data_IF_778693514303
#
_entry.id   IF_778693514303
#
_cell.length_a   1.000
_cell.length_b   1.000
_cell.length_c   1.000
_cell.angle_alpha   90.00
_cell.angle_beta   90.00
_cell.angle_gamma   90.00
#
_symmetry.space_group_name_H-M   'P 1'
#
loop_
_entity.id
_entity.type
_entity.pdbx_description
1 polymer ?
#
# COMPACT_ATOMS: atom_id res chain seq x y z
N UNK A 1 5.05 10.85 -2.82
CA UNK A 1 4.28 11.19 -1.79
C UNK A 1 2.93 10.36 -1.61
N UNK A 2 2.96 9.94 -0.72
CA UNK A 2 1.96 8.86 -0.39
C UNK A 2 0.07 9.94 -0.19
N UNK A 3 -0.66 8.93 -1.06
CA UNK A 3 -1.96 9.42 -1.35
C UNK A 3 -2.87 8.74 -0.73
N UNK A 4 -4.06 9.13 0.23
CA UNK A 4 -4.95 8.49 0.35
C UNK A 4 -5.79 7.96 -0.08
N UNK A 5 -5.93 6.53 0.06
CA UNK A 5 -6.63 5.55 -0.94
C UNK A 5 -8.33 5.58 -0.42
N UNK A 6 -9.25 5.80 -1.20
CA UNK A 6 -10.85 5.90 -1.16
C UNK A 6 -11.28 4.98 -2.12
N UNK A 7 -12.63 4.49 -1.74
CA UNK A 7 -13.12 3.57 -2.76
C UNK A 7 -13.32 4.54 -3.90
N UNK A 8 -13.23 6.05 -4.17
CA UNK A 8 -13.51 6.70 -5.20
C UNK A 8 -12.30 6.64 -6.09
N UNK A 9 -11.03 7.11 -5.22
CA UNK A 9 -10.28 6.92 -5.98
C UNK A 9 -9.12 5.66 -6.66
N UNK A 10 -9.49 4.65 -6.16
CA UNK A 10 -8.96 3.06 -6.21
C UNK A 10 -8.55 2.63 -7.47
N UNK A 11 -9.44 2.49 -7.97
CA UNK A 11 -9.69 1.83 -9.66
C UNK A 11 -8.89 2.52 -10.73
N UNK A 12 -8.91 3.91 -10.54
CA UNK A 12 -8.22 4.43 -11.20
C UNK A 12 -7.11 5.00 -11.07
N UNK A 13 -6.75 5.07 -9.60
CA UNK A 13 -4.97 4.30 -9.24
C UNK A 13 -4.32 3.31 -10.01
N UNK A 14 -5.49 2.21 -9.29
CA UNK A 14 -4.67 0.51 -9.85
C UNK A 14 -4.44 0.61 -11.05
N UNK A 15 -5.18 1.25 -12.24
CA UNK A 15 -5.35 0.94 -13.84
C UNK A 15 -4.43 1.80 -13.91
N UNK A 16 -3.43 2.59 -13.32
CA UNK A 16 -2.75 4.04 -14.14
C UNK A 16 -1.68 3.39 -14.53
N UNK A 17 -0.59 3.99 -15.38
CA UNK A 17 0.63 3.80 -16.32
C UNK A 17 1.29 3.09 -15.05
N UNK A 18 1.49 3.62 -14.00
CA UNK A 18 2.29 3.51 -12.97
C UNK A 18 1.56 2.24 -12.20
N UNK A 19 2.98 1.39 -11.19
CA UNK A 19 2.52 0.26 -10.16
C UNK A 19 1.80 1.01 -8.90
N UNK A 20 1.00 0.33 -8.33
CA UNK A 20 0.54 0.20 -7.26
C UNK A 20 0.86 0.25 -5.50
N UNK A 21 1.28 0.86 -5.07
CA UNK A 21 1.14 0.36 -3.58
C UNK A 21 0.39 0.63 -2.24
N UNK A 22 -0.68 -0.73 -1.99
CA UNK A 22 -1.70 0.14 -0.78
C UNK A 22 -1.41 -0.45 0.47
N UNK A 23 -1.00 0.69 1.39
CA UNK A 23 -0.66 0.04 2.79
C UNK A 23 -2.43 0.26 3.67
N UNK A 24 -2.73 -1.21 3.34
CA UNK A 24 -3.79 -1.10 4.81
C UNK A 24 -3.62 -0.97 6.07
N UNK A 25 -3.94 0.10 6.85
CA UNK A 25 -3.59 0.25 8.13
C UNK A 25 -4.78 0.60 8.89
N UNK A 26 -4.68 1.17 10.28
CA UNK A 26 -5.29 1.55 11.47
C UNK A 26 -4.29 2.25 12.54
N UNK A 27 -5.30 3.45 13.12
CA UNK A 27 -4.91 4.25 13.75
C UNK A 27 -4.39 3.78 15.02
N UNK A 28 -5.30 2.66 15.39
CA UNK A 28 -4.76 2.06 16.83
C UNK A 28 -3.99 0.95 16.29
N UNK A 29 -3.44 0.49 15.35
CA UNK A 29 -2.26 -0.81 15.01
C UNK A 29 -1.03 -0.09 15.14
N UNK A 30 -0.05 -0.68 16.55
CA UNK A 30 0.98 -0.03 16.33
C UNK A 30 1.97 -0.64 15.68
N UNK A 31 2.13 -1.96 14.98
CA UNK A 31 2.65 -2.60 14.42
C UNK A 31 2.51 -1.83 12.68
N UNK A 32 1.57 -1.15 12.47
CA UNK A 32 1.19 -0.53 11.26
C UNK A 32 1.98 1.46 11.37
N UNK A 33 2.04 1.93 12.74
CA UNK A 33 2.77 2.91 13.06
C UNK A 33 4.47 3.05 13.02
N UNK A 34 4.88 1.63 13.16
CA UNK A 34 5.93 1.17 13.16
C UNK A 34 6.65 1.30 11.53
N UNK A 35 5.61 1.04 10.40
CA UNK A 35 6.46 1.15 9.01
C UNK A 35 5.46 1.76 8.85
N UNK A 36 4.74 3.09 8.91
CA UNK A 36 4.28 4.54 8.45
C UNK A 36 5.23 5.17 8.21
N UNK A 37 6.85 5.07 8.74
CA UNK A 37 7.66 6.50 8.56
C UNK A 37 8.75 5.58 7.04
N UNK A 38 8.40 4.35 7.03
CA UNK A 38 9.57 3.75 6.23
C UNK A 38 8.53 3.65 5.16
N UNK A 39 7.11 3.42 4.82
CA UNK A 39 6.45 3.57 3.49
C UNK A 39 6.45 5.13 3.29
N UNK A 40 6.78 6.09 4.29
CA UNK A 40 6.61 7.27 3.50
C UNK A 40 7.97 7.56 2.84
N UNK A 41 9.02 6.90 3.62
CA UNK A 41 10.22 7.25 2.91
C UNK A 41 10.59 6.51 1.35
N UNK A 42 9.80 5.31 1.64
CA UNK A 42 9.93 4.74 -0.19
C UNK A 42 9.01 5.85 -0.66
N UNK A 43 7.50 5.86 -0.59
CA UNK A 43 6.66 6.89 -1.37
C UNK A 43 7.57 7.77 -2.00
N UNK A 44 8.45 8.41 -1.20
CA UNK A 44 9.35 9.98 -2.09
C UNK A 44 10.48 9.26 -2.63
N UNK A 45 11.28 7.81 -2.21
CA UNK A 45 12.04 7.34 -3.28
C UNK A 45 11.72 7.07 -4.27
N UNK A 46 10.55 6.45 -4.79
CA UNK A 46 9.92 6.49 -6.01
C UNK A 46 9.08 7.10 -6.64
N UNK A 47 8.71 7.87 -6.25
CA UNK A 47 8.24 9.27 -6.60
C UNK A 47 8.13 9.10 -8.27
N UNK A 48 7.03 9.23 -8.88
CA UNK A 48 7.14 9.27 -10.07
C UNK A 48 7.18 7.87 -10.60
N UNK A 49 7.56 6.94 -10.05
CA UNK A 49 7.96 5.94 -10.76
C UNK A 49 6.69 4.60 -10.06
N UNK A 50 6.04 4.82 -8.97
CA UNK A 50 5.23 4.00 -8.00
C UNK A 50 4.36 4.74 -7.40
N UNK A 51 3.29 4.67 -7.25
CA UNK A 51 2.15 5.51 -6.51
C UNK A 51 2.10 4.20 -5.42
N UNK A 52 2.10 5.27 -4.20
CA UNK A 52 1.96 4.74 -2.78
C UNK A 52 1.04 5.32 -2.14
N UNK A 53 -0.08 4.69 -2.02
CA UNK A 53 -1.35 5.05 -0.99
C UNK A 53 -1.40 4.19 -0.27
N UNK A 54 -2.16 5.02 1.20
CA UNK A 54 -2.83 4.15 2.22
C UNK A 54 -4.42 4.41 2.64
N UNK A 55 -4.81 2.95 3.17
CA UNK A 55 -5.76 2.88 2.99
C UNK A 55 -5.88 2.73 4.59
N UNK A 56 -7.20 3.54 5.29
CA UNK A 56 -7.50 3.01 6.86
C UNK A 56 -9.27 2.82 6.48
N UNK A 57 -8.59 0.83 7.11
CA UNK A 57 -9.09 -0.11 7.00
C UNK A 57 -11.40 0.17 7.54
N UNK A 58 -10.78 1.41 8.16
CA UNK A 58 -11.97 2.03 9.13
C UNK A 58 -12.84 3.13 8.58
N UNK A 59 -11.93 4.04 7.52
CA UNK A 59 -12.40 4.27 6.44
C UNK A 59 -13.01 3.93 5.54
N UNK A 60 -11.96 2.94 4.84
CA UNK A 60 -12.16 1.91 3.72
C UNK A 60 -12.64 0.61 3.71
N UNK A 61 -14.04 0.09 4.45
CA UNK A 61 -13.91 -0.97 5.05
C UNK A 61 -14.41 -1.71 3.68
N UNK A 62 -14.95 -1.06 2.82
CA UNK A 62 -15.32 -2.04 1.70
C UNK A 62 -14.50 -1.83 0.96
N UNK A 63 -12.72 -1.78 1.21
CA UNK A 63 -12.31 -2.03 -0.02
C UNK A 63 -11.21 -3.49 0.91
N UNK A 64 -11.55 -2.45 2.49
CA UNK A 64 -10.98 -4.09 3.20
C UNK A 64 -11.57 -5.44 2.95
N UNK A 65 -12.74 -5.42 2.58
CA UNK A 65 -13.73 -6.32 2.77
C UNK A 65 -13.23 -7.07 1.00
N UNK A 66 -13.17 -6.33 0.16
CA UNK A 66 -13.28 -6.73 -1.07
C UNK A 66 -12.04 -7.88 -1.16
N UNK A 67 -10.68 -6.82 -0.55
CA UNK A 67 -9.43 -7.75 -0.72
C UNK A 67 -9.05 -8.33 0.21
N UNK A 68 -9.81 -9.25 1.16
CA UNK A 68 -9.88 -10.15 2.34
C UNK A 68 -9.00 -9.47 3.10
N UNK A 69 -8.63 -8.50 3.61
CA UNK A 69 -7.73 -7.73 4.67
C UNK A 69 -8.32 -7.99 6.27
N UNK A 70 -7.06 -8.90 6.52
CA UNK A 70 -7.58 -9.46 8.41
C UNK A 70 -6.34 -9.14 9.10
N UNK A 71 -5.53 -9.06 8.70
CA UNK A 71 -4.68 -9.00 9.35
C UNK A 71 -3.86 -7.46 8.95
N UNK A 72 -3.93 -6.61 9.99
CA UNK A 72 -3.00 -5.36 9.54
C UNK A 72 -1.67 -4.60 10.18
N UNK A 73 -0.14 -4.33 9.63
CA UNK A 73 -0.18 -3.59 8.07
C UNK A 73 -0.46 -4.76 7.20
N UNK A 74 -0.99 -4.68 6.16
CA UNK A 74 -1.34 -5.58 4.94
C UNK A 74 -0.59 -4.45 4.00
N UNK A 75 0.56 -4.86 2.76
CA UNK A 75 0.68 -4.20 1.94
C UNK A 75 0.52 -5.07 0.50
N UNK A 76 -0.67 -4.58 -0.28
CA UNK A 76 -1.04 -5.10 -1.42
C UNK A 76 -0.18 -4.50 -2.99
N UNK A 77 0.10 -4.86 -3.74
CA UNK A 77 1.20 -4.84 -4.64
C UNK A 77 0.73 -5.10 -6.06
N UNK A 78 0.23 -4.03 -6.95
CA UNK A 78 -0.58 -4.10 -8.37
C UNK A 78 0.22 -3.25 -9.40
N UNK A 79 0.27 -4.19 -10.27
CA UNK A 79 0.70 -3.79 -11.54
C UNK A 79 -0.03 -4.20 -12.87
N UNK A 80 -0.16 -2.85 -13.97
CA UNK A 80 -1.00 -3.52 -14.85
C UNK A 80 -2.42 -3.97 -14.58
N UNK A 81 -2.98 -3.33 -13.49
CA UNK A 81 -4.39 -3.03 -12.64
C UNK A 81 -4.71 -4.53 -12.75
N UNK A 82 -3.16 -5.20 -12.07
CA UNK A 82 -3.60 -6.77 -11.47
C UNK A 82 -2.67 -6.86 -10.00
N UNK A 83 -3.47 -7.56 -9.00
CA UNK A 83 -2.68 -7.73 -7.53
C UNK A 83 -1.34 -8.80 -8.29
N UNK A 84 0.07 -8.32 -7.44
CA UNK A 84 1.05 -9.06 -7.97
C UNK A 84 2.03 -9.74 -7.32
N UNK A 85 1.52 -9.01 -5.74
CA UNK A 85 2.31 -9.68 -4.43
C UNK A 85 1.12 -9.01 -3.20
N UNK A 86 1.62 -9.75 -2.41
CA UNK A 86 1.19 -9.23 -0.74
C UNK A 86 2.40 -9.09 0.36
N UNK A 87 2.29 -8.32 1.23
CA UNK A 87 3.05 -8.40 2.18
C UNK A 87 2.39 -8.01 3.70
N UNK A 88 2.27 -8.71 4.35
CA UNK A 88 1.49 -9.00 6.13
C UNK A 88 2.91 -8.59 7.06
N UNK A 89 1.80 -7.81 8.23
CA UNK A 89 3.04 -7.24 9.20
C UNK A 89 4.04 -6.09 9.08
N UNK A 90 4.59 -5.98 10.36
CA UNK A 90 5.67 -5.15 10.28
C UNK A 90 6.95 -5.81 9.45
N UNK A 91 7.70 -5.33 8.41
CA UNK A 91 9.03 -5.68 7.87
C UNK A 91 10.49 -4.69 7.91
N UNK A 92 11.50 -4.82 7.67
CA UNK A 92 12.32 -3.70 7.45
C UNK A 92 11.86 -2.97 6.13
N UNK A 93 12.45 -2.21 6.56
CA UNK A 93 13.04 -1.18 4.81
C UNK A 93 13.41 -1.86 3.85
N UNK A 94 14.48 -2.63 3.95
CA UNK A 94 15.31 -3.47 2.61
C UNK A 94 14.34 -4.60 2.30
N UNK A 95 13.33 -5.25 3.13
CA UNK A 95 12.49 -6.10 2.57
C UNK A 95 11.31 -5.84 1.97
N UNK A 96 10.67 -4.17 2.22
CA UNK A 96 10.20 -3.61 1.74
C UNK A 96 10.85 -3.18 0.05
N UNK A 97 11.61 -2.57 0.12
CA UNK A 97 12.40 -2.04 -1.11
C UNK A 97 12.41 -2.95 -1.91
N UNK A 98 12.71 -4.35 -1.71
CA UNK A 98 13.23 -5.57 -2.69
C UNK A 98 11.67 -5.93 -3.17
N UNK A 99 10.59 -5.71 -2.70
CA UNK A 99 9.63 -5.77 -3.24
C UNK A 99 9.20 -5.06 -3.94
N UNK A 100 9.28 -3.28 -3.92
CA UNK A 100 8.66 -2.15 -4.49
C UNK A 100 9.63 -2.43 -6.42
N UNK A 101 10.99 -2.52 -5.85
CA UNK A 101 12.30 -3.05 -7.05
C UNK A 101 11.58 -4.44 -8.29
N UNK A 102 10.61 -4.85 -7.70
CA UNK A 102 9.98 -6.45 -8.24
C UNK A 102 8.83 -5.63 -9.10
N UNK A 103 8.59 -4.78 -8.90
CA UNK A 103 7.38 -4.01 -9.81
C UNK A 103 7.14 -2.85 -10.10
N UNK A 104 8.78 -2.63 -10.52
CA UNK A 104 9.28 -1.15 -11.45
C UNK A 104 9.02 -2.02 -13.21
#
# INVERSE_FOLDING_TARGET
>A
MEVKITTDNFEGLKNSELPLVVDFWATWCGPCRMIAPIVEELAKEYDGKINVGKCDVEECDELAAEFGIRNIPTLLFFKNGQGVDKMVGAVSKAKLQEKFESIL
#
